data_IF_308621244424
#
_entry.id   IF_308621244424
#
_cell.length_a   1.000
_cell.length_b   1.000
_cell.length_c   1.000
_cell.angle_alpha   90.00
_cell.angle_beta   90.00
_cell.angle_gamma   90.00
#
_symmetry.space_group_name_H-M   'P 1'
#
loop_
_entity.id
_entity.type
_entity.pdbx_description
1 polymer ?
#
# COMPACT_ATOMS: atom_id res chain seq x y z
N UNK A 1 -10.20 27.66 -11.44
CA UNK A 1 -9.34 26.83 -11.13
C UNK A 1 -9.91 25.22 -12.13
N UNK A 2 -8.85 24.86 -12.75
CA UNK A 2 -8.83 23.35 -13.09
C UNK A 2 -9.25 22.56 -12.34
N UNK A 3 -10.36 21.95 -12.15
CA UNK A 3 -10.71 20.57 -11.31
C UNK A 3 -9.97 19.36 -12.32
N UNK A 4 -9.19 19.04 -11.57
CA UNK A 4 -8.17 18.10 -12.34
C UNK A 4 -9.32 16.83 -12.50
N UNK A 5 -10.03 16.41 -13.27
CA UNK A 5 -10.82 15.15 -13.37
C UNK A 5 -10.05 14.53 -13.43
N UNK A 6 -10.50 13.86 -12.46
CA UNK A 6 -9.49 12.80 -12.22
C UNK A 6 -10.36 11.51 -12.95
N UNK A 7 -10.22 10.42 -13.57
CA UNK A 7 -10.85 9.64 -14.23
C UNK A 7 -11.43 8.70 -13.47
N UNK A 8 -12.59 8.35 -13.03
CA UNK A 8 -12.90 7.30 -12.01
C UNK A 8 -12.25 5.51 -12.07
N UNK A 9 -11.72 5.62 -13.34
CA UNK A 9 -12.05 4.01 -14.34
C UNK A 9 -9.95 4.32 -14.02
N UNK A 10 -9.34 5.19 -14.22
CA UNK A 10 -7.86 5.09 -13.74
C UNK A 10 -7.80 5.24 -12.41
N UNK A 11 -8.83 5.90 -11.09
CA UNK A 11 -8.19 5.95 -10.06
C UNK A 11 -8.85 4.20 -9.69
N UNK A 12 -9.64 3.81 -9.88
CA UNK A 12 -9.75 2.43 -9.63
C UNK A 12 -8.48 1.59 -10.00
N UNK A 13 -8.21 2.01 -11.12
CA UNK A 13 -7.18 0.60 -11.54
C UNK A 13 -6.04 1.20 -10.58
N UNK A 14 -5.46 2.28 -10.20
CA UNK A 14 -4.33 3.09 -9.44
C UNK A 14 -4.60 2.16 -8.29
N UNK A 15 -5.76 2.30 -7.14
CA UNK A 15 -5.90 1.51 -6.08
C UNK A 15 -5.68 0.22 -6.28
N UNK A 16 -6.20 -0.63 -7.32
CA UNK A 16 -5.72 -1.88 -7.31
C UNK A 16 -4.39 -2.32 -7.33
N UNK A 17 -3.68 -1.42 -7.98
CA UNK A 17 -2.39 -1.86 -8.07
C UNK A 17 -1.73 -1.47 -6.84
N UNK A 18 -2.16 -0.44 -5.86
CA UNK A 18 -1.71 0.08 -5.12
C UNK A 18 -1.76 -1.32 -3.63
N UNK A 19 -3.27 -1.59 -3.80
CA UNK A 19 -3.50 -2.86 -2.76
C UNK A 19 -2.53 -3.63 -3.05
N UNK A 20 -2.43 -4.18 -4.95
CA UNK A 20 -1.39 -5.36 -5.24
C UNK A 20 0.01 -5.12 -4.92
N UNK A 21 0.68 -4.14 -4.80
CA UNK A 21 2.02 -4.00 -4.46
C UNK A 21 1.86 -4.06 -2.75
N UNK A 22 1.09 -3.12 -2.24
CA UNK A 22 1.36 -3.39 -0.48
C UNK A 22 1.18 -5.06 -0.30
N UNK A 23 0.82 -6.12 -1.26
CA UNK A 23 0.56 -7.32 -0.39
C UNK A 23 1.84 -8.02 -1.03
N UNK A 24 2.33 -7.78 -2.47
CA UNK A 24 3.70 -7.95 -2.46
C UNK A 24 5.32 -7.92 -1.42
N UNK A 25 5.21 -6.25 -0.98
CA UNK A 25 5.81 -6.10 -0.28
C UNK A 25 5.69 -6.33 1.48
N UNK A 26 4.47 -6.60 1.92
CA UNK A 26 4.29 -7.25 2.88
C UNK A 26 4.73 -8.85 2.82
N UNK A 27 4.37 -9.66 1.55
CA UNK A 27 5.02 -10.99 1.26
C UNK A 27 6.48 -11.29 1.47
N UNK A 28 6.81 -10.39 0.47
CA UNK A 28 8.65 -10.21 0.45
C UNK A 28 9.30 -9.89 1.96
N UNK A 29 8.61 -8.85 2.82
CA UNK A 29 8.88 -8.46 4.21
C UNK A 29 8.51 -10.00 5.17
N UNK A 30 7.93 -10.81 4.94
CA UNK A 30 7.42 -11.77 5.60
C UNK A 30 8.46 -12.57 5.26
N UNK A 31 8.84 -13.26 4.03
CA UNK A 31 9.51 -14.12 3.41
C UNK A 31 11.44 -13.57 4.06
N UNK A 32 11.37 -12.49 3.80
CA UNK A 32 12.86 -11.82 4.03
C UNK A 32 13.03 -12.32 5.89
N UNK A 33 12.10 -11.70 6.62
CA UNK A 33 12.32 -12.39 8.02
C UNK A 33 12.37 -13.79 8.11
N UNK A 34 11.71 -14.68 7.47
CA UNK A 34 11.82 -16.01 7.93
C UNK A 34 12.76 -16.78 6.51
N UNK A 35 13.95 -15.81 6.18
CA UNK A 35 15.00 -16.39 5.61
C UNK A 35 16.27 -17.06 6.03
N UNK A 36 16.06 -16.20 6.89
CA UNK A 36 17.50 -16.18 7.93
C UNK A 36 16.84 -17.01 9.65
N UNK A 37 17.85 -18.18 9.54
CA UNK A 37 17.94 -18.80 11.12
C UNK A 37 19.50 -18.27 11.63
N UNK A 38 19.09 -17.03 12.36
CA UNK A 38 21.03 -16.75 13.20
C UNK A 38 21.61 -17.74 13.65
N UNK A 39 20.66 -18.41 14.32
CA UNK A 39 21.52 -19.33 15.22
C UNK A 39 22.26 -20.57 14.60
N UNK A 40 21.24 -21.11 13.75
CA UNK A 40 21.58 -22.48 13.11
C UNK A 40 22.88 -21.24 12.02
N UNK A 41 23.06 -20.50 11.49
CA UNK A 41 24.13 -19.69 10.71
C UNK A 41 25.27 -19.86 11.56
N UNK A 42 25.02 -19.22 12.86
CA UNK A 42 25.94 -18.84 13.53
C UNK A 42 26.72 -20.06 14.06
N UNK A 43 26.29 -21.00 14.19
CA UNK A 43 26.66 -22.36 14.61
C UNK A 43 27.17 -22.94 13.59
N UNK A 44 26.63 -22.96 12.13
CA UNK A 44 27.29 -23.69 10.67
C UNK A 44 28.62 -22.63 10.83
N UNK A 45 29.26 -21.19 10.63
CA UNK A 45 29.98 -20.68 9.93
C UNK A 45 30.69 -20.35 11.37
N UNK A 46 30.81 -20.56 12.88
CA UNK A 46 31.36 -21.04 13.98
C UNK A 46 31.36 -19.42 13.92
N UNK A 47 33.16 -19.72 14.93
CA UNK A 47 33.75 -18.48 15.17
C UNK A 47 33.89 -17.35 14.65
N UNK A 48 35.00 -17.89 13.29
CA UNK A 48 35.45 -16.51 12.62
C UNK A 48 34.15 -16.21 11.63
N UNK A 49 32.86 -16.76 11.68
CA UNK A 49 31.63 -15.82 10.70
C UNK A 49 30.67 -15.58 11.98
N UNK A 50 31.00 -15.31 13.03
CA UNK A 50 30.01 -15.07 13.60
C UNK A 50 29.59 -13.34 13.83
N UNK A 51 31.11 -12.49 13.28
CA UNK A 51 30.44 -11.38 12.99
C UNK A 51 29.58 -10.93 11.65
N UNK A 52 30.02 -12.02 10.56
CA UNK A 52 29.31 -11.73 9.48
C UNK A 52 27.96 -12.45 9.84
N UNK A 53 27.51 -13.53 10.75
CA UNK A 53 26.41 -14.29 10.58
C UNK A 53 25.36 -12.94 11.13
N UNK A 54 26.03 -11.90 12.28
CA UNK A 54 25.00 -11.28 12.83
C UNK A 54 24.73 -9.53 12.14
N UNK A 55 25.98 -9.56 11.34
CA UNK A 55 25.78 -8.44 10.17
C UNK A 55 24.15 -8.60 8.99
N UNK A 56 24.80 -9.81 8.62
CA UNK A 56 23.95 -10.47 7.51
C UNK A 56 22.29 -10.30 8.28
N UNK A 57 22.43 -11.05 9.24
CA UNK A 57 20.55 -10.76 10.31
C UNK A 57 20.54 -9.69 10.83
N UNK A 58 21.22 -8.80 10.96
CA UNK A 58 20.79 -7.27 10.93
C UNK A 58 20.53 -6.60 9.95
N UNK A 59 20.87 -6.65 9.01
CA UNK A 59 20.67 -6.45 7.21
C UNK A 59 19.32 -6.87 6.61
N UNK A 60 18.78 -8.27 7.19
CA UNK A 60 17.71 -9.00 6.34
C UNK A 60 16.55 -8.08 7.52
N UNK A 61 16.76 -8.06 8.56
CA UNK A 61 16.01 -7.60 9.36
C UNK A 61 15.55 -6.32 9.04
N UNK A 62 16.61 -5.11 9.06
CA UNK A 62 16.75 -3.99 8.52
C UNK A 62 16.08 -3.82 6.90
N UNK A 63 15.94 -4.88 5.87
CA UNK A 63 15.45 -4.80 4.69
C UNK A 63 13.61 -5.51 4.82
N UNK A 64 13.42 -5.88 5.71
CA UNK A 64 12.54 -6.82 6.36
C UNK A 64 11.51 -5.49 6.40
N UNK A 65 12.12 -4.61 7.66
CA UNK A 65 11.48 -3.18 7.80
C UNK A 65 11.27 -2.38 7.17
N UNK A 66 12.28 -2.26 5.74
CA UNK A 66 12.05 -1.43 5.13
C UNK A 66 11.00 -1.91 3.90
N UNK A 67 10.62 -2.73 3.21
CA UNK A 67 9.99 -3.20 2.52
C UNK A 67 8.42 -3.31 3.20
N UNK A 68 8.57 -3.51 4.62
CA UNK A 68 7.03 -3.68 5.51
C UNK A 68 6.38 -2.29 5.25
N UNK A 69 7.23 -0.79 5.53
CA UNK A 69 7.45 0.26 5.78
C UNK A 69 6.28 0.80 4.34
N UNK A 70 7.44 0.40 3.04
CA UNK A 70 6.93 0.94 1.97
C UNK A 70 5.68 0.25 1.58
N UNK A 71 5.20 -0.73 1.49
CA UNK A 71 4.06 -1.44 1.93
C UNK A 71 2.89 -0.70 2.57
N UNK A 72 3.27 -0.55 3.86
CA UNK A 72 2.17 1.02 4.34
C UNK A 72 1.77 2.00 3.33
N UNK A 73 2.97 2.27 3.29
CA UNK A 73 2.84 3.84 2.41
C UNK A 73 1.83 3.74 1.36
N UNK A 74 2.61 2.81 0.42
CA UNK A 74 1.69 2.15 -0.69
C UNK A 74 0.12 2.05 -0.16
N UNK A 75 -0.03 1.73 0.60
CA UNK A 75 -1.58 0.94 1.15
C UNK A 75 -2.58 2.29 1.51
N UNK A 76 -1.40 3.43 2.18
CA UNK A 76 -2.46 4.24 2.92
C UNK A 76 -2.74 5.35 1.77
N UNK A 77 -1.52 5.54 0.39
CA UNK A 77 -1.92 6.25 -0.60
C UNK A 77 -3.26 5.44 -1.35
N UNK A 78 -3.33 4.35 -1.53
CA UNK A 78 -4.37 3.56 -2.05
C UNK A 78 -5.98 4.80 -1.31
N UNK A 79 -5.29 4.62 0.19
CA UNK A 79 -6.96 4.56 1.03
C UNK A 79 -7.24 6.17 0.77
N UNK A 80 -5.86 7.00 0.77
CA UNK A 80 -6.51 8.65 0.38
C UNK A 80 -7.20 8.69 -1.21
N UNK A 81 -7.08 7.98 -2.01
CA UNK A 81 -7.58 8.12 -3.39
C UNK A 81 -8.65 7.38 -3.03
N UNK A 82 -9.06 6.19 -2.48
CA UNK A 82 -10.38 5.60 -2.15
C UNK A 82 -11.39 6.66 -1.49
N UNK A 83 -11.01 7.30 -0.55
CA UNK A 83 -11.51 8.33 0.37
C UNK A 83 -12.27 9.64 -0.64
N UNK A 84 -11.13 9.68 -1.54
CA UNK A 84 -10.99 10.99 -2.40
C UNK A 84 -12.31 10.45 -3.75
N UNK A 85 -12.36 9.40 -4.35
CA UNK A 85 -12.88 8.83 -4.99
C UNK A 85 -15.16 8.63 -4.69
N UNK A 86 -15.47 8.02 -3.38
CA UNK A 86 -15.63 8.35 -2.42
C UNK A 86 -16.77 9.57 -2.28
N UNK A 87 -16.04 10.53 -1.95
CA UNK A 87 -16.59 11.78 -1.95
C UNK A 87 -16.90 12.65 -3.26
N UNK A 88 -16.20 12.21 -4.30
CA UNK A 88 -16.84 12.56 -5.18
C UNK A 88 -18.09 12.05 -5.74
N UNK A 89 -17.89 10.87 -5.80
CA UNK A 89 -19.36 10.03 -6.39
C UNK A 89 -20.57 10.69 -5.29
N UNK A 90 -20.26 10.70 -3.91
CA UNK A 90 -21.48 11.06 -2.98
C UNK A 90 -21.52 12.74 -3.58
N UNK A 91 -20.69 13.79 -4.40
CA UNK A 91 -21.25 14.67 -4.21
C UNK A 91 -22.01 14.85 -5.62
N UNK A 92 -21.67 13.88 -6.94
CA UNK A 92 -22.29 13.83 -8.02
C UNK A 92 -23.64 13.29 -7.87
N UNK A 93 -24.01 12.26 -6.64
CA UNK A 93 -25.67 11.83 -6.40
C UNK A 93 -26.22 12.86 -5.87
N UNK A 94 -25.97 13.85 -4.83
CA UNK A 94 -26.53 14.54 -4.38
C UNK A 94 -26.50 15.89 -5.16
N UNK A 95 -25.95 15.63 -6.23
CA UNK A 95 -25.94 17.32 -7.17
C UNK A 95 -27.34 16.59 -8.33
N UNK A 96 -27.09 15.11 -8.57
CA UNK A 96 -27.86 14.78 -9.64
C UNK A 96 -29.35 14.76 -8.89
N UNK A 97 -29.66 14.22 -7.75
CA UNK A 97 -30.81 14.28 -7.12
C UNK A 97 -31.10 15.56 -6.71
N UNK A 98 -30.36 16.57 -6.53
CA UNK A 98 -31.05 18.21 -6.67
C UNK A 98 -31.87 18.84 -8.11
N UNK A 99 -30.87 18.14 -9.32
CA UNK A 99 -30.68 18.17 -10.57
C UNK A 99 -32.17 17.54 -10.84
N UNK A 100 -32.61 16.70 -10.59
CA UNK A 100 -33.68 15.77 -10.68
C UNK A 100 -35.11 16.46 -9.82
N UNK A 101 -35.09 16.34 -8.47
CA UNK A 101 -36.33 17.50 -8.04
C UNK A 101 -36.50 18.72 -8.46
N UNK A 102 -35.43 19.42 -8.70
CA UNK A 102 -35.67 21.01 -9.35
C UNK A 102 -36.61 20.48 -10.87
N UNK A 103 -36.41 19.69 -11.69
CA UNK A 103 -37.11 19.36 -12.86
C UNK A 103 -38.32 18.58 -12.34
N UNK A 104 -38.48 18.22 -11.32
CA UNK A 104 -40.25 17.40 -10.92
C UNK A 104 -41.00 18.68 -10.63
N UNK A 105 -40.16 19.50 -9.68
CA UNK A 105 -41.01 21.09 -9.39
C UNK A 105 -41.00 21.99 -10.82
N UNK A 106 -40.34 21.61 -11.68
CA UNK A 106 -40.95 23.00 -12.87
C UNK A 106 -41.78 22.45 -13.78
N UNK A 107 -42.30 20.99 -13.74
CA UNK A 107 -43.12 20.57 -14.53
C UNK A 107 -44.66 20.29 -13.67
#
# INVERSE_FOLDING_TARGET
MNTLKLDPAAMAAYTTIADTVSQQLASAAAVAAGAVQPEQLAADLGLVGAEFAATFTAAVSEHAQALSTAGQLVSTYGQVLRRYNAAMQGTDADSAAAVTRIGETLT
#
